data_IF_095626622700
#
_entry.id   IF_095626622700
#
_cell.length_a   1.000
_cell.length_b   1.000
_cell.length_c   1.000
_cell.angle_alpha   90.00
_cell.angle_beta   90.00
_cell.angle_gamma   90.00
#
_symmetry.space_group_name_H-M   'P 1'
#
loop_
_entity.id
_entity.type
_entity.pdbx_description
1 polymer ?
#
# COMPACT_ATOMS: atom_id res chain seq x y z
N UNK A 1 12.56 -5.63 -17.81
CA UNK A 1 11.22 -6.14 -17.48
C UNK A 1 10.93 -4.92 -17.24
N UNK A 2 9.71 -4.82 -17.98
CA UNK A 2 9.00 -3.58 -17.76
C UNK A 2 7.16 -4.56 -17.25
N UNK A 3 7.47 -4.51 -15.72
CA UNK A 3 6.33 -5.19 -15.24
C UNK A 3 5.01 -4.90 -15.57
N UNK A 4 4.14 -5.43 -15.91
CA UNK A 4 2.60 -5.17 -15.96
C UNK A 4 1.92 -5.61 -14.92
N UNK A 5 2.23 -5.94 -14.07
CA UNK A 5 1.15 -6.17 -12.47
C UNK A 5 0.14 -5.00 -12.47
N UNK A 6 -0.41 -5.30 -11.85
CA UNK A 6 -1.88 -4.85 -11.38
C UNK A 6 -1.07 -3.98 -9.61
N UNK A 7 -0.70 -3.37 -9.46
CA UNK A 7 -0.62 -2.87 -8.46
C UNK A 7 -1.70 -3.07 -6.98
N UNK A 8 -3.34 -2.93 -7.98
CA UNK A 8 -4.43 -3.35 -6.72
C UNK A 8 -4.86 -4.27 -7.45
N UNK A 9 -5.74 -5.11 -7.26
CA UNK A 9 -6.58 -6.03 -6.96
C UNK A 9 -7.74 -6.40 -6.41
N UNK A 10 -9.12 -6.41 -6.36
CA UNK A 10 -10.11 -7.40 -6.11
C UNK A 10 -10.04 -8.48 -6.13
N UNK A 11 -10.53 -9.55 -5.28
CA UNK A 11 -11.78 -10.75 -5.54
C UNK A 11 -12.80 -10.60 -4.75
N UNK A 12 -13.44 -10.96 -6.46
CA UNK A 12 -15.10 -10.62 -5.51
C UNK A 12 -15.62 -11.65 -5.13
N UNK A 13 -15.24 -13.14 -5.15
CA UNK A 13 -15.68 -14.36 -4.70
C UNK A 13 -15.01 -14.23 -2.82
N UNK A 14 -13.82 -14.15 -2.83
CA UNK A 14 -13.12 -13.53 -1.19
C UNK A 14 -13.71 -12.30 -0.10
N UNK A 15 -13.84 -11.42 -1.45
CA UNK A 15 -14.05 -9.96 -1.14
C UNK A 15 -13.02 -9.13 -0.47
N UNK A 16 -11.82 -10.09 -1.04
CA UNK A 16 -10.77 -9.34 -0.23
C UNK A 16 -10.26 -8.45 -1.83
N UNK A 17 -9.09 -7.24 -0.98
CA UNK A 17 -8.43 -6.80 -2.19
C UNK A 17 -6.86 -6.68 -1.75
N UNK A 18 -5.79 -6.95 -2.84
CA UNK A 18 -4.61 -7.12 -2.59
C UNK A 18 -3.98 -5.74 -3.26
N UNK A 19 -2.72 -4.92 -2.60
CA UNK A 19 -2.00 -4.20 -2.76
C UNK A 19 -0.80 -4.89 -2.70
N UNK A 20 -0.04 -4.56 -4.33
CA UNK A 20 1.33 -4.94 -4.46
C UNK A 20 2.30 -3.63 -4.01
N UNK A 21 3.41 -4.19 -3.40
CA UNK A 21 4.56 -2.99 -2.82
C UNK A 21 5.43 -3.27 -3.39
N UNK A 22 6.13 -4.14 -4.19
CA UNK A 22 6.91 -4.70 -5.24
C UNK A 22 6.57 -6.44 -6.08
N UNK A 23 7.02 -6.22 -6.68
CA UNK A 23 6.89 -7.45 -7.79
C UNK A 23 6.97 -8.87 -7.11
N UNK A 24 5.55 -9.65 -7.15
CA UNK A 24 5.78 -10.83 -6.89
C UNK A 24 6.44 -11.82 -6.94
N UNK A 25 7.22 -11.62 -7.97
CA UNK A 25 7.74 -12.79 -8.69
C UNK A 25 9.07 -12.79 -8.21
N UNK A 26 9.85 -11.97 -7.85
CA UNK A 26 10.65 -11.43 -7.08
C UNK A 26 11.38 -11.64 -5.38
N UNK A 27 10.09 -11.06 -4.99
CA UNK A 27 10.05 -11.46 -3.18
C UNK A 27 9.06 -12.28 -2.98
N UNK A 28 9.21 -12.94 -1.85
CA UNK A 28 8.50 -14.30 -1.35
C UNK A 28 8.10 -13.15 0.12
N UNK A 29 6.53 -13.75 0.56
CA UNK A 29 6.61 -13.55 2.06
C UNK A 29 6.77 -15.05 2.75
N UNK A 30 7.50 -14.05 4.03
CA UNK A 30 8.01 -14.41 5.37
C UNK A 30 6.92 -15.07 6.31
N UNK A 31 6.02 -14.02 6.29
CA UNK A 31 4.99 -14.19 7.16
C UNK A 31 4.01 -12.80 7.30
N UNK A 32 2.92 -13.66 7.30
CA UNK A 32 1.68 -12.41 7.85
C UNK A 32 1.53 -11.82 9.20
N UNK A 33 1.12 -10.70 9.40
CA UNK A 33 0.40 -9.66 10.26
C UNK A 33 -0.65 -8.60 9.80
N UNK A 34 -1.72 -9.08 10.94
CA UNK A 34 -2.52 -7.86 11.31
C UNK A 34 -1.79 -6.57 11.41
N UNK A 35 -2.07 -5.36 11.00
CA UNK A 35 -2.29 -4.00 11.43
C UNK A 35 -2.81 -3.76 12.94
N UNK A 36 -1.70 -4.00 13.97
CA UNK A 36 -2.63 -3.55 15.21
C UNK A 36 -3.59 -2.79 15.35
N UNK A 37 -3.56 -1.35 14.68
CA UNK A 37 -5.10 -0.61 14.68
C UNK A 37 -5.76 -0.82 13.91
N UNK A 38 -5.76 -1.48 13.16
CA UNK A 38 -6.74 -2.49 11.83
C UNK A 38 -6.86 -3.65 11.24
N UNK A 39 -7.68 -4.35 11.95
CA UNK A 39 -8.05 -6.37 11.70
C UNK A 39 -8.12 -6.39 10.32
N UNK A 40 -8.78 -5.36 9.33
CA UNK A 40 -9.20 -5.29 7.91
C UNK A 40 -7.64 -5.14 7.48
N UNK A 41 -6.56 -5.28 7.71
CA UNK A 41 -5.58 -4.73 7.18
C UNK A 41 -4.42 -5.52 7.69
N UNK A 42 -3.64 -6.70 6.42
CA UNK A 42 -2.78 -7.73 6.33
C UNK A 42 -1.45 -7.51 5.85
N UNK A 43 -0.70 -7.65 6.45
CA UNK A 43 0.65 -7.13 6.25
C UNK A 43 1.32 -8.37 5.61
N UNK A 44 2.13 -8.20 4.32
CA UNK A 44 2.82 -9.33 4.08
C UNK A 44 4.24 -9.04 4.02
N UNK A 45 4.96 -9.59 5.07
CA UNK A 45 6.00 -9.12 5.83
C UNK A 45 7.08 -10.18 4.90
N UNK A 46 8.07 -9.87 4.04
CA UNK A 46 8.95 -10.28 2.93
C UNK A 46 10.21 -10.73 3.58
N UNK A 47 10.42 -11.93 2.99
CA UNK A 47 12.30 -12.49 3.38
C UNK A 47 13.03 -11.67 3.11
N UNK A 48 12.90 -10.47 1.63
CA UNK A 48 13.84 -9.74 1.21
C UNK A 48 13.59 -8.15 1.05
N UNK A 49 12.50 -7.85 1.28
CA UNK A 49 11.62 -6.74 1.69
C UNK A 49 10.88 -6.80 2.72
N UNK A 50 10.54 -5.08 3.19
CA UNK A 50 9.84 -4.70 4.63
C UNK A 50 8.63 -5.63 4.69
N UNK A 51 7.68 -4.95 3.46
CA UNK A 51 6.30 -5.68 3.28
C UNK A 51 6.47 -5.73 1.79
N UNK A 52 5.85 -7.09 1.28
CA UNK A 52 5.55 -7.47 -0.15
C UNK A 52 4.17 -7.28 -0.54
N UNK A 53 3.18 -6.90 0.13
CA UNK A 53 2.50 -5.93 -0.11
C UNK A 53 1.00 -6.24 1.05
N UNK A 54 -0.10 -6.05 0.75
CA UNK A 54 -0.83 -5.39 1.96
C UNK A 54 -2.31 -6.31 1.28
N UNK A 55 -2.68 -7.42 2.42
CA UNK A 55 -4.07 -8.13 2.19
C UNK A 55 -5.05 -6.47 2.75
N UNK A 56 -6.17 -6.60 2.18
CA UNK A 56 -7.80 -5.96 2.25
C UNK A 56 -8.91 -6.61 2.47
N UNK A 57 -9.35 -6.62 3.87
CA UNK A 57 -10.42 -7.58 3.93
C UNK A 57 -11.88 -6.44 4.63
N UNK A 58 -13.10 -6.54 4.74
CA UNK A 58 -13.77 -5.78 5.49
C UNK A 58 -14.69 -4.69 4.56
N UNK A 59 -14.11 -3.74 5.93
CA UNK A 59 -14.66 -2.05 5.34
C UNK A 59 -13.32 -1.68 3.98
N UNK A 60 -12.06 -1.78 4.38
CA UNK A 60 -11.27 -1.43 3.78
C UNK A 60 -11.30 -1.75 2.43
N UNK A 61 -11.48 -3.39 2.40
CA UNK A 61 -11.91 -4.12 1.07
C UNK A 61 -12.95 -3.65 0.30
N UNK A 62 -14.26 -3.72 1.07
CA UNK A 62 -15.15 -2.95 -0.02
C UNK A 62 -15.10 -1.30 -0.03
N UNK A 63 -14.14 -0.71 0.20
CA UNK A 63 -13.89 0.94 -0.24
C UNK A 63 -13.28 0.68 -1.68
N UNK A 64 -12.00 -0.74 -1.76
CA UNK A 64 -11.36 -0.85 -2.99
C UNK A 64 -12.21 -1.45 -4.04
N UNK A 65 -13.00 -2.01 -3.43
CA UNK A 65 -14.65 -2.71 -4.28
C UNK A 65 -15.53 -1.21 -5.18
N UNK A 66 -15.49 -0.42 -4.63
CA UNK A 66 -16.47 0.92 -4.52
C UNK A 66 -15.67 1.93 -5.59
N UNK A 67 -14.43 1.51 -6.19
CA UNK A 67 -13.47 2.19 -6.86
C UNK A 67 -13.91 2.00 -8.08
N UNK A 68 -14.28 3.11 -8.95
CA UNK A 68 -14.86 2.76 -10.40
C UNK A 68 -13.77 2.61 -11.08
N UNK A 69 -12.29 3.05 -11.03
CA UNK A 69 -11.02 2.66 -11.17
C UNK A 69 -10.01 3.06 -10.39
N UNK A 70 -8.54 1.78 -10.46
CA UNK A 70 -7.38 1.72 -9.29
C UNK A 70 -6.83 3.06 -9.87
N UNK A 71 -6.50 3.52 -8.50
CA UNK A 71 -5.78 4.88 -8.91
C UNK A 71 -4.09 4.67 -8.78
N UNK A 72 -3.20 5.29 -9.40
CA UNK A 72 -1.87 5.14 -9.67
C UNK A 72 -1.15 6.32 -8.19
N UNK A 73 -0.38 5.13 -8.12
CA UNK A 73 1.00 6.03 -6.95
C UNK A 73 0.83 7.74 -7.85
N UNK A 74 1.75 8.44 -6.57
CA UNK A 74 2.19 9.74 -7.63
C UNK A 74 3.31 10.05 -6.39
N UNK A 75 4.59 10.89 -7.27
CA UNK A 75 5.63 10.75 -6.61
C UNK A 75 5.75 12.25 -5.72
N UNK A 76 5.48 12.33 -4.92
CA UNK A 76 5.68 13.60 -3.72
C UNK A 76 6.89 13.62 -3.11
N UNK A 77 7.93 14.81 -3.54
CA UNK A 77 8.99 15.15 -2.81
C UNK A 77 8.92 16.20 -1.48
N UNK A 78 9.21 15.91 -0.28
CA UNK A 78 9.44 16.68 0.36
C UNK A 78 10.16 17.88 0.45
N UNK A 79 10.48 18.56 1.65
CA UNK A 79 10.84 19.92 1.76
C UNK A 79 12.67 19.40 1.80
N UNK A 80 12.89 18.29 2.74
CA UNK A 80 14.11 17.85 2.96
C UNK A 80 14.63 17.31 1.92
N UNK A 81 13.89 16.98 0.53
CA UNK A 81 14.25 15.97 -0.63
C UNK A 81 14.23 14.75 -0.19
N UNK A 82 13.27 14.20 0.88
CA UNK A 82 12.90 12.76 0.77
C UNK A 82 11.57 12.44 0.04
N UNK A 83 11.52 11.41 -0.97
CA UNK A 83 11.15 11.23 -2.67
C UNK A 83 9.76 10.12 -1.21
N UNK A 84 8.60 10.07 -1.39
CA UNK A 84 7.16 8.94 -1.28
C UNK A 84 6.85 8.85 -2.21
N UNK A 85 6.38 7.52 -2.49
CA UNK A 85 5.28 7.39 -3.63
C UNK A 85 3.36 7.47 -2.68
N UNK A 86 2.54 7.81 -2.88
CA UNK A 86 1.25 8.32 -2.69
C UNK A 86 0.56 7.67 -3.11
N UNK A 87 -0.36 5.97 -2.72
CA UNK A 87 -1.36 5.66 -3.09
C UNK A 87 -2.71 6.26 -2.09
N UNK A 88 -3.34 7.28 -3.11
CA UNK A 88 -4.65 7.77 -2.34
C UNK A 88 -6.12 6.79 -3.03
N UNK A 89 -6.77 6.42 -2.20
CA UNK A 89 -7.87 5.65 -2.76
C UNK A 89 -9.27 6.71 -2.30
N UNK A 90 -9.09 7.55 -1.58
CA UNK A 90 -10.31 8.66 -1.34
C UNK A 90 -9.87 9.79 -1.36
N UNK A 91 -10.61 11.13 -1.66
CA UNK A 91 -9.96 12.71 -1.36
C UNK A 91 -10.16 12.76 0.27
N UNK A 92 -10.57 11.47 1.01
CA UNK A 92 -11.21 12.37 2.48
C UNK A 92 -9.53 12.80 2.85
N UNK A 93 -9.81 13.83 4.04
CA UNK A 93 -8.30 14.47 4.34
C UNK A 93 -7.94 13.22 5.35
N UNK A 94 -6.25 13.32 5.35
CA UNK A 94 -5.67 12.35 6.20
C UNK A 94 -5.66 13.13 7.66
N UNK A 95 -6.21 12.15 8.57
CA UNK A 95 -6.67 12.45 10.33
C UNK A 95 -5.75 11.91 10.65
N UNK A 96 -5.20 10.58 10.60
CA UNK A 96 -4.01 9.56 10.98
C UNK A 96 -3.18 9.03 10.13
N UNK A 97 -1.98 8.98 10.46
CA UNK A 97 -0.77 8.02 9.73
C UNK A 97 -0.52 7.23 11.16
N UNK A 98 -0.07 5.67 10.47
CA UNK A 98 0.15 4.88 11.41
C UNK A 98 1.61 4.10 10.63
N UNK A 99 2.45 3.60 10.73
CA UNK A 99 3.58 2.76 10.69
C UNK A 99 3.20 1.36 11.46
N UNK A 100 3.88 0.07 10.60
CA UNK A 100 3.86 -1.17 11.56
C UNK A 100 5.40 -0.74 12.44
N UNK A 101 5.69 -1.43 13.30
CA UNK A 101 6.49 -1.37 14.10
C UNK A 101 7.47 -1.73 13.79
N UNK A 102 8.89 -0.72 13.70
CA UNK A 102 10.37 -1.34 13.19
C UNK A 102 10.28 -1.34 11.54
N UNK A 103 9.06 -0.60 10.76
CA UNK A 103 8.98 -0.63 9.20
C UNK A 103 8.56 0.53 9.34
N UNK A 104 9.43 1.59 8.93
CA UNK A 104 9.45 3.28 8.84
C UNK A 104 8.98 3.49 7.34
N UNK A 105 9.18 2.42 6.45
CA UNK A 105 9.17 3.12 4.79
C UNK A 105 7.62 2.74 4.15
N UNK A 106 6.55 2.29 5.48
CA UNK A 106 5.22 2.52 4.61
C UNK A 106 4.03 2.69 5.66
N UNK A 107 3.93 3.86 5.91
CA UNK A 107 2.67 4.24 6.40
C UNK A 107 1.08 4.19 5.42
N UNK A 108 0.24 3.41 6.72
CA UNK A 108 -1.25 3.52 6.64
C UNK A 108 -1.48 4.97 6.93
N UNK A 109 -2.71 5.18 6.01
CA UNK A 109 -3.34 6.35 5.83
C UNK A 109 -5.00 6.46 6.29
N UNK A 110 -5.37 7.16 7.11
CA UNK A 110 -6.85 6.97 7.92
C UNK A 110 -7.36 8.19 7.35
N UNK A 111 -8.68 8.35 7.35
CA UNK A 111 -9.18 9.98 7.54
C UNK A 111 -10.27 9.89 8.85
N UNK A 112 -9.59 9.30 9.86
CA UNK A 112 -10.18 9.11 11.13
C UNK A 112 -9.06 8.82 12.50
N UNK A 113 -9.70 8.82 13.64
CA UNK A 113 -8.46 8.62 14.64
C UNK A 113 -8.64 7.30 15.11
N UNK A 114 -9.66 6.77 14.83
CA UNK A 114 -10.04 5.34 14.89
C UNK A 114 -9.54 4.38 14.20
N UNK A 115 -8.58 4.66 13.15
CA UNK A 115 -8.19 3.78 11.98
C UNK A 115 -9.18 2.71 11.02
N UNK A 116 -10.64 3.30 11.26
CA UNK A 116 -11.69 2.45 10.13
C UNK A 116 -12.11 3.17 9.25
N UNK A 117 -11.26 4.17 8.92
CA UNK A 117 -11.84 4.98 7.58
C UNK A 117 -10.08 4.55 6.99
N UNK A 118 -9.55 3.89 6.25
CA UNK A 118 -8.75 3.26 5.76
C UNK A 118 -8.69 4.64 3.98
N UNK A 119 -7.51 5.39 3.91
CA UNK A 119 -7.75 6.29 2.73
C UNK A 119 -6.49 5.66 1.50
N UNK A 120 -5.63 4.78 1.85
CA UNK A 120 -4.70 4.70 1.08
C UNK A 120 -3.29 4.74 1.92
N UNK A 121 -2.25 4.85 1.75
CA UNK A 121 -0.90 4.41 2.06
C UNK A 121 0.29 5.39 1.41
N UNK A 122 1.46 5.92 2.12
CA UNK A 122 2.40 6.51 1.26
C UNK A 122 4.15 6.13 1.79
N UNK A 123 4.53 5.45 0.79
CA UNK A 123 5.38 4.87 0.68
C UNK A 123 7.16 5.44 0.60
N UNK A 124 7.81 5.54 1.01
CA UNK A 124 9.13 5.96 1.11
C UNK A 124 10.19 5.58 0.14
N UNK A 125 10.59 6.30 -0.88
CA UNK A 125 11.81 5.78 -1.77
C UNK A 125 12.86 5.01 -0.79
N UNK A 126 12.62 3.71 -1.51
CA UNK A 126 14.31 2.81 -0.91
C UNK A 126 14.69 1.87 -2.08
N UNK A 127 15.70 0.95 -1.72
CA UNK A 127 15.94 0.18 -2.88
C UNK A 127 15.05 -0.67 -3.27
N UNK A 128 13.99 -0.99 -2.07
CA UNK A 128 12.95 -1.89 -2.45
C UNK A 128 11.79 -0.96 -3.18
N UNK A 129 11.93 -0.24 -3.08
CA UNK A 129 10.40 0.77 -3.13
C UNK A 129 11.09 2.19 -4.11
N UNK A 130 11.00 2.06 -5.44
CA UNK A 130 11.01 2.86 -6.55
C UNK A 130 10.57 3.50 -7.58
N UNK A 131 10.40 4.32 -8.08
CA UNK A 131 9.89 4.50 -9.20
C UNK A 131 9.50 3.71 -10.41
N UNK A 132 10.18 2.69 -11.16
CA UNK A 132 10.42 1.86 -11.68
C UNK A 132 8.96 0.53 -11.60
N UNK A 133 8.94 0.70 -10.11
CA UNK A 133 8.07 -0.23 -9.52
C UNK A 133 6.26 0.39 -9.77
N UNK A 134 6.57 1.78 -9.26
CA UNK A 134 5.43 2.17 -8.74
C UNK A 134 4.86 2.84 -10.06
N UNK A 135 5.48 3.75 -10.67
CA UNK A 135 5.20 4.40 -11.87
C UNK A 135 5.52 4.32 -13.41
N UNK A 136 6.68 3.09 -12.98
CA UNK A 136 6.41 2.77 -14.47
C UNK A 136 8.10 3.93 -14.90
N UNK A 137 9.23 3.16 -15.56
CA UNK A 137 10.01 4.00 -16.05
C UNK A 137 9.75 4.08 -17.10
N UNK A 138 9.52 5.76 -17.76
CA UNK A 138 9.55 6.23 -19.03
C UNK A 138 11.07 5.97 -19.80
N UNK A 139 11.26 5.06 -19.79
CA UNK A 139 12.42 4.89 -20.53
C UNK A 139 12.26 4.96 -22.38
#
# INVERSE_FOLDING_TARGET
MISSFKHITYDTESKMAYIYLVDPLQHRVASTEELEQNEDIVLDLGENSPIVGIELEGKAAAKIADLPTYPKYKKVTSKDGSVNFLLQLSNQEIKREVQYPGIDAVTFLFADQECEEFVGISILESTWYCETHFLGGNS
#
